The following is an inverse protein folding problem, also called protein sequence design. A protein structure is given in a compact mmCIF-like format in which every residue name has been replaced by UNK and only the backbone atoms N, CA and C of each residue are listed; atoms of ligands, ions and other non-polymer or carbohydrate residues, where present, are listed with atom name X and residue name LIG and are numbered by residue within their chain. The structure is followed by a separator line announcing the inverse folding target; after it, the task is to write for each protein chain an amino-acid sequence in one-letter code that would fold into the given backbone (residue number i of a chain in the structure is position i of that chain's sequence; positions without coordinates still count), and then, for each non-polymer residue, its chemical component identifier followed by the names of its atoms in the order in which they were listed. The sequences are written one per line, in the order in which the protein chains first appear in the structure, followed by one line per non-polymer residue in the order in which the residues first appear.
data_IF_242974516930
#
_entry.id   IF_242974516930
#
_cell.length_a   1.000
_cell.length_b   1.000
_cell.length_c   1.000
_cell.angle_alpha   90.00
_cell.angle_beta   90.00
_cell.angle_gamma   90.00
#
_symmetry.space_group_name_H-M   'P 1'
#
loop_
_entity.id
_entity.type
_entity.pdbx_description
1 polymer ?
#
# COMPACT_ATOMS: atom_id res chain seq x y z
N UNK A 1 -27.10 -27.09 19.98
CA UNK A 1 -26.14 -26.81 19.73
C UNK A 1 -25.14 -27.34 18.87
N UNK A 2 -25.08 -27.37 17.50
CA UNK A 2 -24.38 -27.46 16.38
C UNK A 2 -23.88 -26.49 15.90
N UNK A 3 -23.20 -25.58 15.77
CA UNK A 3 -22.83 -24.03 15.09
C UNK A 3 -22.09 -24.53 13.69
N UNK A 4 -22.48 -25.12 12.70
CA UNK A 4 -21.73 -25.82 11.61
C UNK A 4 -20.88 -24.21 10.78
N UNK A 5 -19.46 -24.20 11.31
CA UNK A 5 -18.35 -23.63 10.79
C UNK A 5 -18.11 -24.20 9.28
N UNK A 6 -18.62 -23.30 8.66
CA UNK A 6 -18.01 -23.40 7.04
C UNK A 6 -16.17 -23.11 7.16
N UNK A 7 -15.65 -24.02 6.51
CA UNK A 7 -14.15 -23.81 6.79
C UNK A 7 -13.57 -22.82 5.71
N UNK A 8 -12.72 -22.17 6.55
CA UNK A 8 -11.55 -21.11 6.18
C UNK A 8 -11.56 -21.33 5.11
N UNK A 9 -11.42 -20.96 3.11
CA UNK A 9 -10.51 -21.31 2.42
C UNK A 9 -9.22 -20.95 2.45
N UNK A 10 -8.11 -22.07 2.37
CA UNK A 10 -7.45 -21.84 2.36
C UNK A 10 -6.81 -20.71 1.64
N UNK A 11 -5.95 -19.76 1.51
CA UNK A 11 -6.26 -18.60 0.78
C UNK A 11 -4.59 -19.39 0.18
N UNK A 12 -4.71 -19.85 -0.90
CA UNK A 12 -3.64 -20.25 -1.72
C UNK A 12 -3.14 -18.60 -2.03
N UNK A 13 -1.85 -19.05 -2.38
CA UNK A 13 -0.68 -17.70 -1.90
C UNK A 13 0.36 -18.29 -3.12
N UNK A 14 -0.23 -18.27 -4.32
CA UNK A 14 0.44 -18.29 -5.11
C UNK A 14 -0.04 -16.91 -6.21
N UNK A 15 -0.04 -16.15 -6.39
CA UNK A 15 -0.39 -14.86 -7.14
C UNK A 15 0.46 -14.32 -7.62
N UNK A 16 0.47 -13.86 -8.96
CA UNK A 16 1.93 -13.16 -9.72
C UNK A 16 2.17 -12.08 -9.21
N UNK A 17 3.00 -11.47 -9.23
CA UNK A 17 3.01 -10.48 -8.68
C UNK A 17 2.90 -9.38 -9.99
N UNK A 18 2.03 -9.43 -9.55
CA UNK A 18 1.19 -8.41 -10.85
C UNK A 18 1.64 -6.68 -10.28
N UNK A 19 2.89 -6.71 -10.82
CA UNK A 19 2.89 -4.71 -10.46
C UNK A 19 1.63 -4.24 -10.84
N UNK A 20 1.30 -3.65 -9.84
CA UNK A 20 -0.28 -2.98 -9.69
C UNK A 20 -0.41 -2.20 -11.20
N UNK A 21 -1.40 -3.00 -12.12
CA UNK A 21 -1.48 -1.87 -12.99
C UNK A 21 -2.19 -0.43 -12.50
N UNK A 22 -2.35 0.84 -13.27
CA UNK A 22 -2.50 1.95 -12.83
C UNK A 22 -3.47 1.92 -12.39
N UNK A 23 -4.53 0.90 -12.09
CA UNK A 23 -5.92 1.00 -11.36
C UNK A 23 -5.32 1.78 -9.45
N UNK A 24 -5.65 2.98 -9.69
CA UNK A 24 -5.86 4.01 -8.50
C UNK A 24 -4.87 3.33 -7.12
N UNK A 25 -3.78 4.26 -7.66
CA UNK A 25 -2.39 4.70 -6.91
C UNK A 25 -3.45 5.69 -6.25
N UNK A 26 -4.07 5.17 -4.81
CA UNK A 26 -4.32 5.75 -3.51
C UNK A 26 -3.62 6.79 -2.77
N UNK A 27 -2.29 6.07 -2.73
CA UNK A 27 -0.72 6.67 -2.72
C UNK A 27 -0.54 8.14 -2.91
N UNK A 28 -0.95 8.80 -2.24
CA UNK A 28 -0.10 10.56 -2.69
C UNK A 28 1.27 11.14 -1.74
N UNK A 29 1.75 11.73 -2.43
CA UNK A 29 2.86 12.11 -1.53
C UNK A 29 3.18 13.91 -1.31
N UNK A 30 2.97 14.81 -0.27
CA UNK A 30 2.76 15.90 -0.21
C UNK A 30 4.35 16.48 0.81
N UNK A 31 4.35 17.22 -0.27
CA UNK A 31 5.50 17.97 0.70
C UNK A 31 5.25 18.76 1.95
N UNK A 32 6.26 19.34 2.67
CA UNK A 32 5.96 19.73 4.16
C UNK A 32 7.45 20.49 4.46
N UNK A 33 7.53 21.45 5.29
CA UNK A 33 8.71 22.29 5.80
C UNK A 33 9.91 21.17 7.10
N UNK A 34 9.05 20.04 6.73
CA UNK A 34 9.87 18.66 7.51
C UNK A 34 10.32 17.53 6.62
N UNK A 35 9.84 17.88 5.56
CA UNK A 35 10.14 16.75 4.41
C UNK A 35 9.08 16.35 3.49
N UNK A 36 8.59 14.87 3.45
CA UNK A 36 7.72 14.51 2.71
C UNK A 36 7.09 13.64 3.37
N UNK A 37 5.24 14.06 3.42
CA UNK A 37 4.58 12.85 3.63
C UNK A 37 3.73 11.59 2.59
N UNK A 38 4.05 10.43 2.76
CA UNK A 38 3.54 9.44 1.76
C UNK A 38 1.98 9.31 2.77
N UNK A 39 0.91 9.15 1.81
CA UNK A 39 -0.69 9.23 2.59
C UNK A 39 -1.61 8.39 1.73
N UNK A 40 -1.77 7.11 2.18
CA UNK A 40 -2.98 6.29 1.58
C UNK A 40 -4.27 7.00 1.69
N UNK A 41 -4.80 7.38 0.61
CA UNK A 41 -6.26 7.96 0.45
C UNK A 41 -7.23 6.95 1.12
N UNK A 42 -6.71 5.47 0.54
CA UNK A 42 -7.85 4.64 0.99
C UNK A 42 -7.97 3.95 2.21
N UNK A 43 -6.86 4.21 2.81
CA UNK A 43 -6.64 3.61 4.06
C UNK A 43 -6.03 4.76 5.10
N UNK A 44 -6.59 6.37 5.60
CA UNK A 44 -6.29 7.28 6.45
C UNK A 44 -5.50 6.97 7.74
N UNK A 45 -5.22 5.88 8.03
CA UNK A 45 -4.16 5.52 9.42
C UNK A 45 -2.83 5.36 8.64
N UNK A 46 -2.74 4.68 7.51
CA UNK A 46 -1.61 4.41 6.67
C UNK A 46 -0.99 5.87 5.96
N UNK A 47 0.05 6.16 6.85
CA UNK A 47 1.13 6.95 6.61
C UNK A 47 2.39 6.66 6.83
N UNK A 48 3.60 7.66 6.07
CA UNK A 48 4.91 7.37 6.68
C UNK A 48 5.22 8.87 6.27
N UNK A 49 6.40 9.12 7.04
CA UNK A 49 6.73 10.61 6.70
C UNK A 49 8.51 10.11 6.84
N UNK A 50 9.30 11.13 5.39
CA UNK A 50 10.81 11.00 5.88
C UNK A 50 11.08 12.49 5.60
N UNK A 51 12.41 12.57 5.61
CA UNK A 51 13.34 13.95 5.38
C UNK A 51 13.50 13.82 3.95
N UNK A 52 13.44 13.19 3.22
CA UNK A 52 13.25 13.76 1.76
C UNK A 52 13.28 12.45 0.89
N UNK A 53 12.50 12.44 -0.24
CA UNK A 53 11.82 11.72 -0.75
C UNK A 53 12.97 11.59 -2.13
N UNK A 54 13.23 10.26 -2.70
CA UNK A 54 14.14 10.19 -4.06
C UNK A 54 13.73 9.66 -4.92
N UNK A 55 13.98 9.96 -6.53
CA UNK A 55 13.32 9.25 -7.58
C UNK A 55 13.60 8.53 -7.86
N UNK A 56 13.11 7.34 -8.10
CA UNK A 56 13.96 5.61 -8.60
C UNK A 56 14.61 5.84 -10.14
N UNK A 57 13.60 6.49 -10.83
CA UNK A 57 14.00 6.34 -12.27
C UNK A 57 15.89 7.46 -12.35
N UNK A 58 15.70 8.30 -11.44
CA UNK A 58 17.49 9.32 -11.28
C UNK A 58 18.41 8.41 -10.71
N UNK A 59 18.05 7.30 -9.90
CA UNK A 59 19.23 6.24 -9.15
C UNK A 59 19.90 5.33 -9.85
N UNK A 60 19.27 5.04 -11.10
CA UNK A 60 19.84 3.85 -12.54
C UNK A 60 20.97 4.09 -13.13
#
# INVERSE_FOLDING_TARGET
MTHDMPESPTQDVDSPETAPEAAELTVEAYETDEGVVFYDAAEPTAWLQAGTAVRLDEMA
#
